data_IF_944558139532
#
_entry.id   IF_944558139532
#
_cell.length_a   1.000
_cell.length_b   1.000
_cell.length_c   1.000
_cell.angle_alpha   90.00
_cell.angle_beta   90.00
_cell.angle_gamma   90.00
#
_symmetry.space_group_name_H-M   'P 1'
#
loop_
_entity.id
_entity.type
_entity.pdbx_description
1 polymer ?
#
# COMPACT_ATOMS: atom_id res chain seq x y z
N UNK A 1 -10.62 -0.72 -13.39
CA UNK A 1 -9.56 -0.45 -12.77
C UNK A 1 -9.12 0.52 -13.17
N UNK A 2 -8.63 0.78 -11.91
CA UNK A 2 -7.88 2.55 -11.64
C UNK A 2 -6.92 2.82 -11.41
N UNK A 3 -5.96 3.47 -12.11
CA UNK A 3 -4.67 3.40 -12.35
C UNK A 3 -4.13 5.12 -12.15
N UNK A 4 -2.42 5.13 -11.78
CA UNK A 4 -2.03 6.49 -11.48
C UNK A 4 -2.17 8.14 -12.29
N UNK A 5 -2.52 7.34 -13.56
CA UNK A 5 -2.95 8.41 -14.93
C UNK A 5 -4.78 9.51 -14.37
N UNK A 6 -5.65 8.90 -13.15
CA UNK A 6 -6.60 9.62 -12.73
C UNK A 6 -6.17 10.70 -11.57
N UNK A 7 -4.67 10.74 -11.30
CA UNK A 7 -3.96 11.72 -10.33
C UNK A 7 -4.19 13.27 -10.98
N UNK A 8 -4.07 13.42 -12.36
CA UNK A 8 -4.31 15.00 -13.03
C UNK A 8 -5.43 15.55 -12.59
N UNK A 9 -5.54 16.84 -13.09
CA UNK A 9 -6.27 17.83 -12.40
C UNK A 9 -7.56 16.97 -12.72
N UNK A 10 -8.73 16.66 -11.73
CA UNK A 10 -9.90 16.40 -11.92
C UNK A 10 -10.43 15.07 -12.11
N UNK A 11 -9.48 13.93 -12.46
CA UNK A 11 -9.69 12.70 -13.18
C UNK A 11 -10.86 11.85 -11.96
N UNK A 12 -10.24 11.72 -10.90
CA UNK A 12 -10.52 11.25 -9.73
C UNK A 12 -11.76 11.63 -9.30
N UNK A 13 -12.26 12.77 -9.28
CA UNK A 13 -13.97 13.24 -8.85
C UNK A 13 -14.34 13.12 -9.93
N UNK A 14 -14.13 12.98 -11.36
CA UNK A 14 -15.45 12.77 -12.36
C UNK A 14 -15.48 11.14 -12.34
N UNK A 15 -14.33 10.43 -12.30
CA UNK A 15 -14.65 8.84 -11.90
C UNK A 15 -15.61 8.78 -10.85
N UNK A 16 -15.33 9.36 -9.87
CA UNK A 16 -16.00 8.59 -8.50
C UNK A 16 -17.82 8.90 -8.85
N UNK A 17 -18.18 9.86 -9.22
CA UNK A 17 -19.27 10.25 -9.47
C UNK A 17 -20.01 9.40 -10.04
N UNK A 18 -19.14 8.90 -11.32
CA UNK A 18 -19.97 7.74 -12.31
C UNK A 18 -19.93 6.55 -12.23
N UNK A 19 -19.12 6.44 -10.99
CA UNK A 19 -19.05 4.61 -10.83
C UNK A 19 -20.23 5.22 -9.67
N UNK A 20 -20.09 5.83 -8.88
CA UNK A 20 -21.82 6.04 -8.05
C UNK A 20 -23.01 5.73 -8.61
N UNK A 21 -23.32 6.24 -10.10
CA UNK A 21 -24.51 6.44 -10.70
C UNK A 21 -24.71 4.99 -11.22
N UNK A 22 -23.40 4.76 -11.87
CA UNK A 22 -23.57 3.42 -12.94
C UNK A 22 -23.54 2.02 -11.84
N UNK A 23 -23.52 2.10 -10.51
CA UNK A 23 -22.65 1.04 -9.96
C UNK A 23 -21.62 0.36 -10.24
N UNK A 24 -20.91 1.02 -10.95
CA UNK A 24 -19.39 0.51 -11.32
C UNK A 24 -18.74 -0.02 -10.47
N UNK A 25 -18.12 -1.10 -9.96
CA UNK A 25 -16.71 -0.84 -9.03
C UNK A 25 -15.52 -0.41 -9.28
N UNK A 26 -14.67 -0.17 -8.61
CA UNK A 26 -13.31 0.10 -8.74
C UNK A 26 -12.55 -0.19 -7.44
N UNK A 27 -12.04 -0.96 -8.42
CA UNK A 27 -9.98 -1.56 -7.86
C UNK A 27 -9.15 -0.97 -8.40
N UNK A 28 -8.05 -0.70 -7.57
CA UNK A 28 -6.46 0.29 -7.93
C UNK A 28 -5.68 -0.35 -7.97
N UNK A 29 -4.65 -0.54 -8.77
CA UNK A 29 -2.86 -0.73 -8.47
C UNK A 29 -2.67 0.19 -7.22
N UNK A 30 -1.63 -0.61 -6.77
CA UNK A 30 -0.84 0.34 -5.47
C UNK A 30 -0.29 1.54 -6.04
N UNK A 31 -0.19 2.14 -7.69
CA UNK A 31 -0.25 3.14 -7.70
C UNK A 31 -1.28 4.01 -7.44
N UNK A 32 -2.64 3.71 -7.25
CA UNK A 32 -3.75 4.51 -7.36
C UNK A 32 -4.91 4.20 -6.28
N UNK A 33 -4.45 5.37 -5.20
CA UNK A 33 -5.78 6.08 -5.25
C UNK A 33 -6.44 7.03 -5.64
N UNK A 34 -7.43 6.38 -6.36
CA UNK A 34 -8.20 7.05 -6.82
C UNK A 34 -9.80 7.19 -6.87
N UNK A 35 -10.21 6.40 -6.12
CA UNK A 35 -11.44 6.36 -5.89
C UNK A 35 -11.11 6.54 -3.89
N UNK A 36 -12.24 6.34 -3.00
CA UNK A 36 -12.37 6.44 -1.72
C UNK A 36 -12.36 4.71 -1.42
N UNK A 37 -11.55 4.71 -0.53
CA UNK A 37 -11.36 3.02 0.27
C UNK A 37 -12.35 2.95 1.01
N UNK A 38 -13.32 3.79 1.54
CA UNK A 38 -14.27 3.51 2.52
C UNK A 38 -15.57 3.31 1.40
N UNK A 39 -15.46 3.54 0.50
CA UNK A 39 -16.71 3.79 -0.44
C UNK A 39 -17.43 1.85 -0.45
N UNK A 40 -18.68 1.74 -0.35
CA UNK A 40 -19.30 0.65 -0.66
C UNK A 40 -18.58 -0.16 -1.63
N UNK A 41 -18.41 0.43 -3.20
CA UNK A 41 -18.07 0.05 -4.18
C UNK A 41 -16.46 0.08 -4.45
N UNK A 42 -15.77 0.37 -3.77
CA UNK A 42 -14.33 0.30 -3.51
C UNK A 42 -14.13 -1.36 -3.36
N UNK A 43 -13.34 -2.02 -4.10
CA UNK A 43 -12.46 -3.14 -4.07
C UNK A 43 -11.10 -2.79 -3.64
N UNK A 44 -10.90 -2.25 -2.91
CA UNK A 44 -9.29 -1.99 -2.61
C UNK A 44 -8.20 -2.60 -3.99
N UNK A 45 -7.06 -2.80 -3.58
CA UNK A 45 -6.17 -3.02 -4.54
C UNK A 45 -6.26 -4.02 -4.98
N UNK A 46 -5.84 -4.46 -6.29
CA UNK A 46 -5.69 -5.58 -6.96
C UNK A 46 -4.01 -5.83 -7.44
N UNK A 47 -4.11 -7.08 -7.66
CA UNK A 47 -2.49 -7.93 -8.20
C UNK A 47 -2.49 -8.66 -7.30
N UNK A 48 -1.07 -8.68 -7.34
CA UNK A 48 0.06 -9.93 -6.35
C UNK A 48 -0.34 -10.07 -4.73
N UNK A 49 -0.40 -8.76 -3.92
CA UNK A 49 -1.02 -8.54 -2.64
C UNK A 49 -2.22 -7.49 -2.81
N UNK A 50 -2.91 -7.74 -3.88
CA UNK A 50 -4.60 -7.43 -3.55
C UNK A 50 -5.43 -8.21 -2.74
N UNK A 51 -6.84 -7.29 -2.68
CA UNK A 51 -7.78 -8.38 -2.23
C UNK A 51 -8.15 -9.16 -2.79
N UNK A 52 -8.35 -10.52 -2.11
CA UNK A 52 -9.34 -11.89 -3.20
C UNK A 52 -10.25 -10.82 -4.00
N UNK A 53 -11.42 -10.05 -2.91
CA UNK A 53 -12.17 -10.14 -3.93
C UNK A 53 -12.27 -9.25 -5.18
N UNK A 54 -10.75 -8.08 -5.05
CA UNK A 54 -10.85 -7.75 -6.64
C UNK A 54 -10.13 -8.62 -7.47
N UNK A 55 -9.21 -9.45 -6.96
CA UNK A 55 -8.63 -10.27 -8.08
C UNK A 55 -9.81 -11.07 -8.88
N UNK A 56 -10.67 -11.85 -8.38
CA UNK A 56 -11.92 -12.67 -8.26
C UNK A 56 -13.39 -11.65 -8.85
N UNK A 57 -13.05 -10.20 -9.22
CA UNK A 57 -13.80 -9.50 -9.61
C UNK A 57 -13.69 -9.42 -11.30
N UNK A 58 -12.11 -9.00 -10.97
CA UNK A 58 -11.49 -8.76 -12.25
C UNK A 58 -11.04 -10.37 -12.96
N UNK A 59 -11.54 -11.36 -12.58
CA UNK A 59 -11.30 -12.59 -12.94
C UNK A 59 -12.63 -13.13 -13.61
N UNK A 60 -13.44 -12.66 -13.41
CA UNK A 60 -14.68 -13.19 -13.55
C UNK A 60 -15.77 -11.84 -14.29
N UNK A 61 -15.18 -10.87 -14.45
CA UNK A 61 -15.71 -9.39 -15.33
C UNK A 61 -16.15 -9.92 -16.61
N UNK A 62 -16.98 -9.40 -17.11
CA UNK A 62 -17.11 -9.48 -18.72
C UNK A 62 -16.78 -8.14 -19.44
N UNK A 63 -16.62 -7.14 -18.79
CA UNK A 63 -15.96 -6.10 -19.19
C UNK A 63 -15.48 -5.29 -17.98
N UNK A 64 -14.21 -5.07 -18.59
CA UNK A 64 -12.80 -4.39 -17.67
C UNK A 64 -12.80 -2.82 -18.62
N UNK A 65 -13.00 -1.84 -17.97
CA UNK A 65 -12.76 -0.57 -17.85
C UNK A 65 -10.81 -0.19 -17.20
N UNK A 66 -10.31 0.12 -18.14
CA UNK A 66 -8.72 -0.12 -17.53
C UNK A 66 -8.66 1.76 -17.72
N UNK A 67 -8.58 2.19 -16.88
CA UNK A 67 -8.37 3.47 -17.00
C UNK A 67 -6.68 4.04 -16.54
N UNK A 68 -6.06 4.76 -16.82
CA UNK A 68 -4.68 5.24 -16.66
C UNK A 68 -3.61 4.29 -16.11
N UNK A 69 -3.78 2.69 -16.56
CA UNK A 69 -2.96 2.05 -16.29
C UNK A 69 -2.49 1.20 -17.16
N UNK A 70 -0.83 0.27 -16.76
CA UNK A 70 -0.05 -0.04 -17.91
C UNK A 70 0.35 -1.66 -17.75
N UNK A 71 -1.07 -2.65 -17.19
CA UNK A 71 -0.87 -3.60 -16.91
C UNK A 71 0.14 -4.52 -16.59
N UNK A 72 0.93 -4.10 -15.44
CA UNK A 72 2.46 -4.53 -15.21
C UNK A 72 2.03 -5.74 -14.50
N UNK A 73 3.52 -6.62 -14.55
CA UNK A 73 3.39 -7.71 -13.73
C UNK A 73 2.61 -8.37 -12.29
N UNK A 74 2.85 -7.16 -11.49
CA UNK A 74 2.44 -7.46 -9.96
C UNK A 74 1.00 -7.40 -10.19
N UNK A 75 0.44 -6.62 -11.25
CA UNK A 75 -1.12 -6.60 -10.97
C UNK A 75 -1.67 -7.97 -12.13
N UNK A 76 -0.86 -7.63 -13.16
CA UNK A 76 -1.76 -9.14 -14.38
C UNK A 76 -1.32 -10.53 -13.88
N UNK A 77 -0.26 -10.94 -13.27
CA UNK A 77 0.66 -12.26 -12.99
C UNK A 77 0.42 -12.98 -14.23
N UNK A 78 0.32 -13.40 -14.74
CA UNK A 78 -0.10 -14.43 -15.70
C UNK A 78 -0.90 -13.35 -17.14
N UNK A 79 -0.23 -12.69 -17.67
CA UNK A 79 -0.62 -11.53 -18.89
C UNK A 79 -2.04 -12.59 -19.70
N UNK A 80 -1.40 -13.75 -19.95
CA UNK A 80 -2.61 -14.30 -21.01
C UNK A 80 -3.87 -15.17 -20.28
N UNK A 81 -4.02 -14.84 -19.20
CA UNK A 81 -5.02 -15.49 -18.55
C UNK A 81 -5.81 -14.61 -17.47
N UNK A 82 -5.12 -13.20 -17.31
CA UNK A 82 -5.67 -12.09 -16.82
C UNK A 82 -6.74 -11.25 -17.72
N UNK A 83 -7.91 -11.53 -16.95
CA UNK A 83 -9.41 -10.78 -17.67
C UNK A 83 -9.83 -11.70 -18.99
N UNK A 84 -9.30 -12.46 -19.53
CA UNK A 84 -9.30 -13.26 -20.55
C UNK A 84 -10.33 -13.64 -21.02
N UNK A 85 -11.81 -13.58 -20.33
CA UNK A 85 -13.15 -13.51 -20.39
C UNK A 85 -13.49 -12.73 -20.64
N UNK A 86 -13.17 -11.30 -20.88
CA UNK A 86 -13.53 -9.45 -20.20
C UNK A 86 -13.27 -9.33 -21.96
N UNK A 87 -14.22 -8.50 -21.95
CA UNK A 87 -14.38 -6.95 -23.11
C UNK A 87 -13.28 -6.17 -22.87
N UNK A 88 -12.46 -5.75 -23.22
CA UNK A 88 -11.29 -4.83 -22.53
C UNK A 88 -11.56 -3.88 -23.13
N UNK A 89 -11.79 -2.62 -22.38
CA UNK A 89 -11.92 -1.02 -22.97
C UNK A 89 -10.36 -0.58 -22.03
N UNK A 90 -9.46 0.10 -22.31
CA UNK A 90 -8.48 1.00 -22.09
C UNK A 90 -8.24 2.21 -22.50
N UNK A 91 -7.95 3.21 -21.73
CA UNK A 91 -7.43 4.56 -21.95
C UNK A 91 -6.21 5.05 -21.34
N UNK A 92 -5.41 5.39 -21.97
CA UNK A 92 -4.67 5.72 -21.88
C UNK A 92 -4.07 6.89 -22.24
N UNK A 93 -2.99 8.16 -21.84
CA UNK A 93 -2.28 9.03 -22.86
C UNK A 93 -1.37 8.74 -23.78
N UNK A 94 -0.62 7.82 -23.47
CA UNK A 94 0.61 7.05 -23.49
C UNK A 94 0.27 5.92 -24.98
N UNK A 95 0.15 5.93 -26.00
CA UNK A 95 -0.01 5.41 -27.10
C UNK A 95 0.49 4.23 -26.93
N UNK A 96 1.95 3.93 -26.54
CA UNK A 96 3.03 3.18 -26.70
C UNK A 96 2.25 1.99 -25.03
N UNK A 97 1.40 2.21 -24.18
CA UNK A 97 1.06 1.27 -23.49
C UNK A 97 0.11 0.88 -23.84
N UNK A 98 -0.82 1.39 -24.97
CA UNK A 98 -1.98 0.45 -25.64
C UNK A 98 -1.71 -0.88 -25.90
N UNK A 99 -1.94 -1.76 -25.93
CA UNK A 99 -1.55 -3.46 -26.50
C UNK A 99 -0.31 -3.80 -26.45
N UNK A 100 0.70 -3.08 -25.40
CA UNK A 100 1.75 -3.33 -24.70
C UNK A 100 1.86 -4.62 -24.21
N UNK A 101 1.14 -4.77 -23.14
CA UNK A 101 1.33 -6.13 -22.42
C UNK A 101 -0.14 -7.06 -22.76
N UNK A 102 -1.30 -6.46 -22.85
CA UNK A 102 -2.68 -6.98 -22.92
C UNK A 102 -2.91 -6.11 -23.95
N UNK A 103 -3.47 -7.21 -24.86
CA UNK A 103 -4.67 -6.91 -26.31
C UNK A 103 -5.74 -6.62 -25.67
N UNK A 104 -6.39 -5.33 -25.95
CA UNK A 104 -7.58 -4.61 -25.96
C UNK A 104 -8.58 -4.62 -26.98
N UNK A 105 -9.59 -4.41 -26.59
CA UNK A 105 -10.88 -4.73 -27.79
C UNK A 105 -11.00 -3.17 -28.29
N UNK A 106 -11.10 -2.46 -26.91
CA UNK A 106 -10.98 -0.76 -27.22
C UNK A 106 -10.50 -0.02 -26.49
N UNK A 107 -9.62 0.70 -27.32
CA UNK A 107 -7.86 1.57 -27.40
C UNK A 107 -8.83 2.96 -27.25
N UNK A 108 -8.74 3.33 -26.13
CA UNK A 108 -8.83 5.16 -26.75
C UNK A 108 -7.59 5.92 -25.97
N UNK A 109 -6.95 6.28 -26.99
CA UNK A 109 -5.46 7.10 -26.72
C UNK A 109 -6.18 8.78 -26.05
N UNK A 110 -5.90 9.05 -24.94
CA UNK A 110 -6.87 10.21 -24.50
C UNK A 110 -5.99 10.66 -23.09
N UNK A 111 -6.40 12.00 -22.62
CA UNK A 111 -6.28 12.28 -21.26
C UNK A 111 -7.68 11.72 -20.46
N UNK A 112 -7.47 10.89 -19.81
CA UNK A 112 -8.14 10.36 -19.04
C UNK A 112 -9.48 11.06 -18.54
N UNK A 113 -9.15 12.48 -17.83
CA UNK A 113 -9.93 13.13 -17.62
C UNK A 113 -11.12 13.83 -18.62
N UNK A 114 -10.14 14.02 -20.10
CA UNK A 114 -10.83 14.48 -21.04
C UNK A 114 -12.10 13.98 -21.46
N UNK A 115 -11.52 12.04 -21.12
CA UNK A 115 -12.09 10.51 -21.75
C UNK A 115 -13.54 10.53 -21.14
N UNK A 116 -13.10 11.14 -19.57
CA UNK A 116 -14.12 10.44 -18.57
C UNK A 116 -15.35 11.48 -18.85
N UNK A 117 -15.17 13.27 -18.60
CA UNK A 117 -15.82 13.91 -19.09
C UNK A 117 -17.03 13.88 -20.15
N UNK A 118 -16.48 13.15 -21.47
CA UNK A 118 -17.30 12.81 -23.01
C UNK A 118 -18.14 11.52 -22.40
N UNK A 119 -17.32 10.65 -21.75
CA UNK A 119 -18.04 9.36 -21.46
C UNK A 119 -19.47 9.96 -20.16
N UNK A 120 -19.18 10.53 -19.87
CA UNK A 120 -20.22 11.48 -18.51
C UNK A 120 -21.27 11.87 -18.97
N UNK A 121 -21.43 12.55 -20.24
CA UNK A 121 -22.31 13.08 -20.96
C UNK A 121 -23.21 12.48 -21.49
N UNK A 122 -22.27 10.92 -22.51
CA UNK A 122 -23.06 9.90 -23.48
C UNK A 122 -23.46 9.06 -22.63
N UNK A 123 -23.09 8.51 -21.84
CA UNK A 123 -23.62 7.00 -20.91
C UNK A 123 -24.47 7.34 -20.04
N UNK A 124 -25.50 6.30 -20.04
CA UNK A 124 -26.84 6.08 -19.36
C UNK A 124 -26.79 5.33 -18.06
N UNK A 125 -27.62 5.41 -17.18
CA UNK A 125 -28.09 3.92 -16.18
C UNK A 125 -27.62 2.90 -16.92
N UNK A 126 -27.29 1.97 -16.13
CA UNK A 126 -27.79 0.45 -16.96
C UNK A 126 -28.98 0.17 -16.74
N UNK A 127 -29.37 -0.41 -17.79
CA UNK A 127 -31.32 -1.15 -18.09
C UNK A 127 -31.10 -2.03 -16.91
N UNK A 128 -29.80 -2.83 -17.33
CA UNK A 128 -29.67 -3.90 -16.68
C UNK A 128 -29.67 -3.83 -15.08
N UNK A 129 -30.00 -4.54 -13.77
CA UNK A 129 -29.82 -4.53 -12.83
C UNK A 129 -28.20 -5.24 -12.44
N UNK A 130 -27.08 -4.42 -11.56
CA UNK A 130 -26.21 -4.59 -11.43
C UNK A 130 -26.15 -5.69 -10.04
N UNK A 131 -27.48 -6.17 -9.37
CA UNK A 131 -27.36 -6.06 -8.69
C UNK A 131 -26.94 -7.94 -7.60
N UNK A 132 -27.33 -8.43 -8.08
CA UNK A 132 -26.66 -10.01 -8.42
C UNK A 132 -24.74 -10.41 -8.68
N UNK A 133 -24.74 -9.53 -9.41
CA UNK A 133 -22.91 -8.84 -9.52
C UNK A 133 -22.34 -8.13 -8.25
N UNK A 134 -23.48 -7.30 -8.01
CA UNK A 134 -22.83 -6.97 -6.30
C UNK A 134 -22.70 -7.86 -5.32
N UNK A 135 -23.88 -8.48 -5.24
CA UNK A 135 -24.22 -9.06 -4.10
C UNK A 135 -22.86 -10.30 -4.03
N UNK A 136 -22.58 -10.90 -5.22
CA UNK A 136 -21.72 -11.88 -5.08
C UNK A 136 -19.95 -11.33 -4.69
N UNK A 137 -20.04 -10.24 -5.27
CA UNK A 137 -18.60 -9.31 -4.68
C UNK A 137 -18.37 -9.24 -3.13
N UNK A 138 -19.97 -8.73 -2.82
CA UNK A 138 -20.38 -8.61 -1.48
C UNK A 138 -19.92 -9.55 -0.35
N UNK A 139 -20.08 -11.24 -1.21
CA UNK A 139 -19.89 -12.39 -0.08
C UNK A 139 -18.84 -12.85 -0.29
N UNK A 140 -17.79 -12.35 -1.48
CA UNK A 140 -16.22 -12.44 -0.94
C UNK A 140 -15.47 -11.15 -0.53
N UNK A 141 -16.36 -10.40 -0.36
CA UNK A 141 -15.65 -9.48 0.88
C UNK A 141 -15.99 -9.86 1.81
N UNK A 142 -16.92 -10.61 2.48
CA UNK A 142 -17.37 -10.83 3.68
C UNK A 142 -16.57 -12.16 3.96
N UNK A 143 -16.37 -12.54 3.25
CA UNK A 143 -15.55 -14.46 3.00
C UNK A 143 -14.04 -14.00 3.16
N UNK A 144 -13.50 -13.20 2.29
CA UNK A 144 -11.84 -12.77 2.31
C UNK A 144 -11.99 -11.61 2.83
N UNK A 145 -11.94 -11.03 3.68
CA UNK A 145 -11.47 -9.50 4.22
C UNK A 145 -9.95 -9.66 4.92
N UNK A 146 -9.11 -8.19 3.99
CA UNK A 146 -7.60 -8.19 4.35
C UNK A 146 -8.09 -8.48 6.07
N UNK A 147 -6.89 -9.38 6.84
CA UNK A 147 -6.97 -9.42 8.02
C UNK A 147 -5.71 -10.14 8.76
N UNK A 148 -5.54 -9.69 9.77
CA UNK A 148 -4.22 -10.38 10.88
C UNK A 148 -4.93 -10.86 11.83
N UNK A 149 -4.14 -11.25 12.89
CA UNK A 149 -4.24 -11.93 13.83
C UNK A 149 -3.96 -11.51 15.44
N UNK A 150 -5.60 -10.91 15.63
CA UNK A 150 -5.92 -10.07 17.32
C UNK A 150 -5.53 -10.75 18.08
N UNK A 151 -5.00 -11.68 18.15
CA UNK A 151 -5.00 -12.73 19.56
C UNK A 151 -3.50 -12.43 19.84
N UNK A 152 -2.63 -12.37 18.89
CA UNK A 152 -1.21 -11.80 18.69
C UNK A 152 -0.81 -10.92 20.12
N UNK A 153 0.18 -11.58 21.16
CA UNK A 153 0.17 -10.71 22.53
C UNK A 153 0.86 -8.98 22.27
N UNK A 154 1.72 -9.19 21.41
CA UNK A 154 2.55 -8.01 21.02
C UNK A 154 1.80 -7.49 19.74
N UNK A 155 2.61 -6.40 19.06
CA UNK A 155 1.87 -5.30 17.89
C UNK A 155 2.34 -6.04 16.38
N UNK A 156 1.09 -6.08 15.86
CA UNK A 156 0.91 -6.44 14.18
C UNK A 156 1.46 -5.16 13.67
N UNK A 157 2.05 -5.20 12.30
CA UNK A 157 2.34 -4.05 11.56
C UNK A 157 0.93 -3.55 11.57
N UNK A 158 0.31 -4.36 10.95
CA UNK A 158 -0.78 -3.96 10.13
C UNK A 158 -2.16 -3.54 11.54
N UNK A 159 -1.69 -4.04 12.26
CA UNK A 159 -2.62 -3.42 13.71
C UNK A 159 -2.38 -1.97 13.88
N UNK A 160 -0.68 -1.84 14.00
CA UNK A 160 -0.10 -0.59 14.20
C UNK A 160 -0.86 0.62 12.80
N UNK A 161 -0.84 -0.22 11.60
CA UNK A 161 -1.40 0.65 10.88
C UNK A 161 -2.80 0.73 10.53
N UNK A 162 -3.28 0.03 11.08
CA UNK A 162 -5.20 0.23 11.02
C UNK A 162 -5.59 0.91 12.40
N UNK A 163 -4.81 1.10 13.50
CA UNK A 163 -4.89 2.21 14.65
C UNK A 163 -4.31 3.39 14.00
N UNK A 164 -3.44 3.47 13.13
CA UNK A 164 -2.89 4.76 13.02
C UNK A 164 -4.13 5.20 11.14
N UNK A 165 -4.82 4.96 10.73
CA UNK A 165 -5.63 5.05 9.93
C UNK A 165 -6.74 5.48 10.27
N UNK A 166 -6.91 5.01 11.45
CA UNK A 166 -8.44 5.03 13.02
C UNK A 166 -8.10 6.75 13.42
N UNK A 167 -7.16 7.11 13.86
CA UNK A 167 -6.93 8.13 14.80
C UNK A 167 -6.84 8.48 13.94
N UNK A 168 -6.52 8.87 12.29
CA UNK A 168 -6.60 9.96 11.22
C UNK A 168 -7.04 10.29 10.08
N UNK A 169 -8.48 9.34 10.45
CA UNK A 169 -9.50 9.19 9.41
C UNK A 169 -9.85 10.52 9.27
N UNK A 170 -10.01 11.51 10.32
CA UNK A 170 -10.80 12.78 9.71
C UNK A 170 -9.42 14.17 9.46
N UNK A 171 -8.47 13.77 9.58
CA UNK A 171 -7.38 14.25 9.35
C UNK A 171 -7.12 14.71 7.97
N UNK A 172 -6.58 15.52 7.51
CA UNK A 172 -5.82 15.85 6.16
C UNK A 172 -4.13 15.06 5.96
N UNK A 173 -4.65 13.85 5.90
CA UNK A 173 -3.18 13.01 6.09
C UNK A 173 -2.83 12.46 4.57
N UNK A 174 -1.04 12.73 4.43
CA UNK A 174 -0.48 12.22 3.34
C UNK A 174 0.41 11.18 4.40
N UNK A 175 0.48 9.87 3.84
CA UNK A 175 1.15 8.87 3.74
C UNK A 175 2.42 8.56 2.78
N UNK A 176 3.77 8.90 3.28
CA UNK A 176 4.54 7.91 2.46
C UNK A 176 4.86 7.03 2.81
N UNK A 177 5.83 5.96 2.03
CA UNK A 177 6.13 4.22 2.78
C UNK A 177 7.82 4.53 2.17
N UNK A 178 8.50 3.35 2.66
CA UNK A 178 9.58 2.77 2.14
C UNK A 178 8.95 1.91 1.62
N UNK A 179 10.00 0.62 0.75
CA UNK A 179 9.20 -0.57 -0.29
C UNK A 179 10.13 -1.89 0.88
N UNK A 180 8.77 -2.26 1.47
CA UNK A 180 8.67 -4.11 2.01
C UNK A 180 7.39 -4.70 2.16
N UNK A 181 7.56 -5.22 3.65
CA UNK A 181 5.84 -5.46 4.04
C UNK A 181 5.33 -4.40 4.10
N UNK A 182 6.01 -4.20 5.00
CA UNK A 182 5.19 -2.66 5.39
C UNK A 182 4.37 -1.82 4.44
N UNK A 183 5.20 -1.62 3.43
CA UNK A 183 4.59 -0.83 2.04
C UNK A 183 2.96 -1.85 1.73
N UNK A 184 3.63 -2.88 1.82
CA UNK A 184 1.93 -3.63 1.44
C UNK A 184 0.80 -3.44 2.56
N UNK A 185 1.13 -3.89 3.63
CA UNK A 185 0.37 -3.97 4.53
C UNK A 185 -0.70 -2.11 5.42
N UNK A 186 0.44 -1.74 4.35
CA UNK A 186 -0.03 0.29 4.50
C UNK A 186 -0.75 0.28 3.49
N UNK A 187 -0.73 -0.02 2.52
CA UNK A 187 -1.56 -0.35 1.07
C UNK A 187 -2.95 -0.93 1.62
N UNK A 188 -2.39 -2.07 2.29
CA UNK A 188 -3.99 -2.91 3.05
C UNK A 188 -4.35 -2.29 3.63
N UNK A 189 -4.11 -1.84 5.04
CA UNK A 189 -4.96 -1.31 6.17
C UNK A 189 -4.95 0.06 6.27
N UNK A 190 -4.19 1.04 5.78
CA UNK A 190 -4.70 2.32 5.75
C UNK A 190 -5.68 2.51 4.72
N UNK A 191 -6.69 3.80 5.14
CA UNK A 191 -7.69 4.08 4.59
C UNK A 191 -7.68 5.21 3.86
N UNK A 192 -7.17 5.27 2.33
CA UNK A 192 -6.93 6.61 1.53
C UNK A 192 -8.29 6.98 0.90
N UNK A 193 -8.67 7.73 1.27
CA UNK A 193 -9.71 8.91 0.76
C UNK A 193 -10.05 9.60 -0.06
N UNK A 194 -8.44 10.38 -0.53
CA UNK A 194 -8.33 11.36 -1.95
C UNK A 194 -6.90 10.83 -2.76
N UNK A 195 -7.09 11.08 -3.83
CA UNK A 195 -5.53 11.04 -4.66
C UNK A 195 -4.81 12.08 -4.23
N UNK A 196 -3.31 11.31 -4.28
CA UNK A 196 -1.76 11.97 -3.61
C UNK A 196 -2.21 12.13 -2.55
N UNK A 197 -2.70 11.28 -1.06
CA UNK A 197 -1.97 10.76 -0.14
C UNK A 197 -1.54 10.02 0.34
N UNK A 198 -1.53 9.15 -0.62
CA UNK A 198 -0.57 7.80 -0.70
C UNK A 198 0.78 8.06 -1.70
N UNK A 199 1.72 8.41 -1.34
CA UNK A 199 3.28 8.25 -1.81
C UNK A 199 3.90 7.40 -1.65
N UNK A 200 4.42 6.25 -2.73
CA UNK A 200 4.77 5.05 -2.76
C UNK A 200 5.62 4.53 -4.26
N UNK A 201 7.31 4.18 -3.97
CA UNK A 201 7.91 3.95 -4.99
C UNK A 201 7.41 2.67 -5.45
N UNK A 202 6.53 2.20 -6.21
CA UNK A 202 5.95 0.93 -6.82
C UNK A 202 6.58 0.20 -8.20
N UNK A 203 7.36 1.36 -8.64
CA UNK A 203 7.82 0.63 -10.25
C UNK A 203 9.08 0.29 -10.11
N UNK A 204 10.05 1.16 -9.79
CA UNK A 204 11.04 0.86 -9.25
C UNK A 204 11.52 -0.01 -7.68
N UNK A 205 10.55 0.25 -7.04
CA UNK A 205 10.82 -0.44 -5.86
C UNK A 205 12.15 0.58 -4.76
N UNK A 206 12.33 1.49 -5.09
CA UNK A 206 13.30 2.51 -4.18
C UNK A 206 13.04 2.06 -2.91
N UNK A 207 13.98 1.14 -2.27
CA UNK A 207 13.99 1.20 -0.54
C UNK A 207 14.72 2.91 -0.36
N UNK A 208 14.51 3.41 0.87
CA UNK A 208 14.84 5.25 1.53
C UNK A 208 13.81 5.56 0.91
N UNK A 209 13.03 5.64 0.34
CA UNK A 209 11.96 6.74 -0.58
C UNK A 209 10.83 7.27 0.39
N UNK A 210 10.56 6.28 1.73
CA UNK A 210 9.95 7.22 2.34
C UNK A 210 9.82 8.63 3.20
N UNK A 211 10.83 8.82 3.89
CA UNK A 211 11.58 9.66 4.42
C UNK A 211 11.70 11.15 3.92
N UNK A 212 12.10 11.00 2.41
CA UNK A 212 12.76 12.36 1.41
C UNK A 212 11.28 12.35 0.94
N UNK A 213 10.38 11.25 0.66
CA UNK A 213 9.09 12.03 0.00
C UNK A 213 8.15 12.52 0.97
N UNK A 214 8.36 12.00 2.16
CA UNK A 214 7.51 13.01 3.24
C UNK A 214 7.86 13.92 3.80
N UNK A 215 9.43 14.64 3.42
CA UNK A 215 9.49 15.51 3.55
C UNK A 215 8.96 16.89 2.50
N UNK A 216 9.59 16.32 1.47
CA UNK A 216 8.98 17.04 0.09
C UNK A 216 7.47 17.18 0.19
N UNK A 217 6.56 16.37 0.74
CA UNK A 217 5.07 16.46 0.88
C UNK A 217 5.04 17.60 1.91
N UNK A 218 5.62 17.39 2.82
CA UNK A 218 5.15 18.51 4.25
C UNK A 218 5.36 19.51 3.72
N UNK A 219 6.68 19.78 2.59
CA UNK A 219 6.98 21.30 2.50
C UNK A 219 5.75 22.03 1.77
N UNK A 220 5.38 21.20 0.60
CA UNK A 220 4.39 21.14 -0.12
C UNK A 220 2.94 21.39 0.27
N UNK A 221 2.58 20.54 1.43
CA UNK A 221 1.62 20.85 2.25
C UNK A 221 2.12 21.06 3.70
N UNK A 222 2.02 22.11 3.93
CA UNK A 222 2.90 22.36 5.60
C UNK A 222 1.45 22.38 6.33
N UNK A 223 0.23 22.43 6.47
CA UNK A 223 -0.51 22.03 7.09
C UNK A 223 -1.25 20.83 7.20
N UNK A 224 -1.01 20.16 6.21
CA UNK A 224 -1.74 18.59 6.04
C UNK A 224 -0.87 17.46 7.08
N UNK A 225 -0.94 16.62 8.06
CA UNK A 225 -0.43 15.75 8.56
C UNK A 225 0.53 14.98 7.59
N UNK A 226 1.96 15.00 7.68
CA UNK A 226 2.45 13.65 7.04
C UNK A 226 3.12 12.72 7.80
N UNK A 227 2.79 11.47 7.70
CA UNK A 227 3.57 10.42 8.28
C UNK A 227 4.15 9.53 7.39
N UNK A 228 5.55 9.11 7.47
CA UNK A 228 6.28 8.02 7.14
C UNK A 228 5.98 7.08 7.40
N UNK A 229 5.36 5.67 7.16
CA UNK A 229 5.32 4.52 7.84
C UNK A 229 6.65 3.69 6.83
N UNK A 230 7.44 3.67 7.84
CA UNK A 230 8.44 2.96 7.02
C UNK A 230 8.74 1.57 7.84
N UNK A 231 9.76 0.90 7.26
CA UNK A 231 10.92 -0.23 7.81
C UNK A 231 12.65 0.13 7.72
N UNK A 232 12.81 -0.80 9.23
CA UNK A 232 14.13 -0.60 9.56
C UNK A 232 15.11 -0.64 8.65
N UNK A 233 15.11 -1.84 7.52
CA UNK A 233 15.89 -1.37 6.59
C UNK A 233 15.65 0.14 5.61
N UNK A 234 14.45 0.39 5.21
CA UNK A 234 14.28 1.07 4.54
C UNK A 234 15.00 2.70 4.83
N UNK A 235 14.01 3.19 6.12
CA UNK A 235 14.91 4.61 5.99
C UNK A 235 15.93 4.69 7.04
N UNK A 236 16.83 3.53 7.24
CA UNK A 236 18.28 3.44 7.62
C UNK A 236 19.10 3.64 5.86
N UNK A 237 18.27 3.51 4.83
CA UNK A 237 19.66 3.98 3.81
C UNK A 237 19.16 5.60 3.68
N UNK A 238 18.05 6.47 4.05
CA UNK A 238 18.15 7.98 3.93
C UNK A 238 17.83 8.63 5.56
N UNK A 239 18.86 7.67 6.40
CA UNK A 239 18.37 8.36 7.94
C UNK A 239 19.51 9.74 8.12
N UNK A 240 20.30 9.78 7.36
CA UNK A 240 20.99 11.30 7.34
C UNK A 240 20.04 12.43 7.37
N UNK A 241 18.89 12.35 6.62
CA UNK A 241 17.56 13.56 6.29
C UNK A 241 16.64 13.47 7.42
N UNK A 242 16.92 12.66 8.83
CA UNK A 242 16.65 13.61 10.15
C UNK A 242 17.62 14.85 10.43
N UNK A 243 18.43 15.01 9.71
CA UNK A 243 18.94 16.36 9.85
C UNK A 243 18.41 17.36 9.08
N UNK A 244 18.16 16.88 7.67
CA UNK A 244 17.42 18.23 6.99
C UNK A 244 15.94 18.56 7.34
N UNK A 245 15.14 17.28 8.22
CA UNK A 245 14.29 18.04 9.10
C UNK A 245 14.29 18.65 9.87
N UNK A 246 15.31 18.32 10.74
CA UNK A 246 15.55 19.19 12.08
C UNK A 246 15.67 20.75 11.97
N UNK A 247 16.75 20.71 10.93
CA UNK A 247 17.60 22.19 9.92
C UNK A 247 16.53 22.98 9.89
N UNK A 248 15.87 22.26 8.75
CA UNK A 248 14.70 23.11 8.10
C UNK A 248 12.84 23.39 8.50
N UNK A 249 13.19 22.57 9.92
CA UNK A 249 11.90 22.57 10.69
C UNK A 249 11.00 21.74 9.89
N UNK A 250 11.16 20.77 9.25
CA UNK A 250 10.40 20.05 8.95
C UNK A 250 9.20 18.95 9.52
N UNK A 251 7.83 18.93 10.16
CA UNK A 251 7.56 17.92 11.28
C UNK A 251 7.09 16.79 10.62
N UNK A 252 7.60 15.92 9.55
CA UNK A 252 7.46 14.55 9.73
C UNK A 252 7.17 13.37 10.44
N UNK A 253 6.25 12.89 10.58
CA UNK A 253 6.24 11.88 11.48
C UNK A 253 6.49 10.79 10.94
N UNK A 254 7.51 9.38 11.92
CA UNK A 254 7.88 8.35 10.67
C UNK A 254 7.23 7.07 12.08
N UNK A 255 6.44 6.32 11.45
CA UNK A 255 5.93 5.53 12.27
C UNK A 255 6.85 3.90 11.75
N UNK A 256 7.86 3.96 12.68
CA UNK A 256 8.72 3.15 12.19
C UNK A 256 8.25 1.49 12.80
N UNK A 257 8.23 0.62 11.23
CA UNK A 257 7.83 -0.92 11.75
C UNK A 257 8.66 -1.77 11.35
N UNK A 258 9.27 -1.82 12.38
CA UNK A 258 10.98 -2.13 12.72
C UNK A 258 10.37 -3.45 13.21
N UNK A 259 11.09 -4.66 12.05
CA UNK A 259 10.95 -6.19 12.36
C UNK A 259 12.48 -7.05 12.35
N UNK A 260 14.05 -6.07 12.18
CA UNK A 260 15.02 -6.41 12.15
C UNK A 260 15.33 -7.21 10.92
N UNK A 261 14.31 -7.06 9.77
CA UNK A 261 14.79 -7.62 8.79
C UNK A 261 14.48 -6.91 7.22
N UNK A 262 15.18 -7.20 6.12
CA UNK A 262 14.67 -7.23 5.50
C UNK A 262 13.33 -8.18 4.56
N UNK A 263 12.55 -7.79 5.09
CA UNK A 263 10.89 -8.72 5.87
C UNK A 263 10.44 -9.45 4.49
N UNK A 264 10.49 -8.21 3.54
CA UNK A 264 9.83 -8.73 2.20
C UNK A 264 11.02 -10.01 1.24
N UNK A 265 12.18 -10.07 1.36
CA UNK A 265 12.99 -11.09 1.36
C UNK A 265 12.95 -12.25 2.33
N UNK A 266 12.73 -11.75 3.58
CA UNK A 266 12.38 -12.99 4.65
C UNK A 266 11.64 -13.51 4.07
N UNK A 267 10.27 -13.05 3.62
CA UNK A 267 9.23 -14.06 3.59
C UNK A 267 9.03 -14.63 1.57
N UNK A 268 9.95 -14.56 1.25
CA UNK A 268 10.48 -15.44 -0.35
C UNK A 268 11.27 -16.12 0.54
N UNK A 269 12.24 -16.12 1.17
CA UNK A 269 13.15 -17.03 1.68
C UNK A 269 12.73 -18.05 1.80
N UNK A 270 11.33 -17.87 3.34
CA UNK A 270 9.98 -18.96 3.64
C UNK A 270 9.81 -19.58 2.95
N UNK A 271 9.02 -19.43 1.94
CA UNK A 271 8.20 -19.97 0.70
C UNK A 271 8.69 -20.34 -0.48
N UNK A 272 10.12 -20.01 -0.64
CA UNK A 272 10.88 -20.97 -1.85
C UNK A 272 12.21 -21.12 -1.71
N UNK A 273 12.88 -21.01 -0.60
CA UNK A 273 14.36 -21.28 -0.11
C UNK A 273 14.09 -21.97 1.03
N UNK A 274 12.92 -22.51 1.44
CA UNK A 274 12.85 -23.09 2.60
C UNK A 274 13.32 -22.43 4.01
N UNK A 275 13.09 -21.00 4.13
CA UNK A 275 13.28 -20.33 5.05
C UNK A 275 15.04 -20.34 5.41
N UNK A 276 15.66 -20.57 4.46
CA UNK A 276 17.34 -20.42 4.39
C UNK A 276 17.66 -18.91 4.15
N UNK A 277 18.10 -18.13 5.49
CA UNK A 277 18.79 -16.91 5.52
C UNK A 277 19.58 -16.44 5.12
N UNK A 278 19.96 -15.54 3.94
CA UNK A 278 20.78 -15.12 2.82
C UNK A 278 21.15 -13.35 3.07
N UNK A 279 21.71 -12.78 4.44
CA UNK A 279 21.85 -11.73 4.31
C UNK A 279 20.91 -10.82 4.88
N UNK A 280 19.39 -11.68 5.08
CA UNK A 280 18.07 -10.68 5.45
C UNK A 280 17.89 -9.97 6.81
N UNK A 281 18.79 -10.45 7.53
CA UNK A 281 19.11 -10.06 8.95
C UNK A 281 19.56 -8.90 9.12
N UNK A 282 18.95 -7.77 9.54
CA UNK A 282 19.90 -5.96 9.53
C UNK A 282 20.68 -6.01 10.87
N UNK A 283 20.59 -6.98 11.78
CA UNK A 283 21.61 -6.72 13.09
C UNK A 283 22.93 -7.15 12.42
N UNK A 284 24.00 -7.09 13.86
CA UNK A 284 25.45 -7.94 13.44
C UNK A 284 25.04 -9.14 12.92
N UNK A 285 26.60 -10.08 12.07
CA UNK A 285 25.88 -11.26 11.45
C UNK A 285 26.53 -12.58 12.06
N UNK A 286 27.02 -11.72 13.35
CA UNK A 286 27.27 -12.99 14.31
C UNK A 286 26.27 -13.37 15.40
N UNK A 287 25.32 -12.55 15.31
CA UNK A 287 23.99 -12.86 16.12
C UNK A 287 23.41 -13.91 15.37
N UNK A 288 22.21 -15.33 16.01
CA UNK A 288 21.53 -16.17 15.67
C UNK A 288 20.78 -16.31 14.79
N UNK A 289 20.17 -14.82 14.19
CA UNK A 289 19.07 -14.55 13.98
C UNK A 289 19.39 -14.13 12.51
N UNK A 290 20.77 -14.24 11.69
CA UNK A 290 21.49 -14.31 10.72
C UNK A 290 21.53 -15.24 9.99
N UNK A 291 21.23 -16.44 10.42
CA UNK A 291 21.41 -17.82 10.03
C UNK A 291 19.92 -18.48 10.48
N UNK A 292 19.12 -17.84 11.18
CA UNK A 292 17.52 -18.00 11.31
C UNK A 292 17.57 -19.19 12.37
N UNK A 293 19.11 -18.74 13.24
CA UNK A 293 18.57 -19.70 14.65
C UNK A 293 18.46 -19.07 15.67
N UNK A 294 18.50 -17.90 15.67
CA UNK A 294 17.80 -17.37 16.90
C UNK A 294 16.40 -17.50 17.68
N UNK A 295 16.17 -16.67 18.75
CA UNK A 295 15.01 -16.86 19.67
C UNK A 295 13.68 -16.00 19.34
N UNK A 296 13.79 -15.66 17.84
CA UNK A 296 12.95 -14.47 16.80
C UNK A 296 12.90 -13.03 17.26
N UNK A 297 11.70 -12.66 17.49
CA UNK A 297 10.95 -11.63 18.50
C UNK A 297 11.84 -10.84 19.88
N UNK A 298 13.44 -11.37 20.05
CA UNK A 298 13.99 -10.62 21.26
C UNK A 298 14.21 -8.87 20.99
N UNK A 299 13.21 -8.51 22.00
CA UNK A 299 13.65 -6.56 22.06
C UNK A 299 14.86 -6.45 22.72
N UNK A 300 15.65 -7.39 23.35
CA UNK A 300 16.85 -7.05 23.90
C UNK A 300 17.76 -6.66 23.05
N UNK A 301 18.27 -6.79 22.15
CA UNK A 301 18.87 -6.73 20.48
C UNK A 301 18.41 -6.08 19.46
N UNK A 302 18.18 -4.44 19.49
CA UNK A 302 17.69 -4.57 18.33
C UNK A 302 18.93 -3.48 17.71
N UNK A 303 19.25 -3.74 16.35
CA UNK A 303 20.78 -2.55 15.75
C UNK A 303 19.37 -1.85 14.32
N UNK A 304 20.43 -0.65 13.95
CA UNK A 304 20.57 0.25 15.32
C UNK A 304 20.00 0.71 16.08
N UNK A 305 19.84 1.42 17.21
CA UNK A 305 19.24 2.09 17.94
C UNK A 305 18.54 3.48 17.61
N UNK A 306 17.69 3.38 16.27
CA UNK A 306 16.63 4.39 15.67
C UNK A 306 16.46 5.45 16.73
N UNK A 307 15.75 5.26 17.94
CA UNK A 307 15.59 6.36 19.11
C UNK A 307 16.40 7.12 19.69
N UNK A 308 17.68 6.84 19.63
CA UNK A 308 19.20 7.25 20.23
C UNK A 308 19.50 7.95 18.84
N UNK A 309 19.86 7.73 17.48
CA UNK A 309 20.07 8.24 16.57
C UNK A 309 19.15 9.36 15.98
N UNK A 310 17.87 9.07 16.03
CA UNK A 310 16.87 10.22 16.27
C UNK A 310 16.89 11.44 16.87
N UNK A 311 17.25 10.60 18.70
CA UNK A 311 17.17 12.04 19.78
C UNK A 311 18.27 12.70 19.39
N UNK A 312 19.34 12.12 18.78
CA UNK A 312 20.87 12.69 18.30
C UNK A 312 20.86 14.04 17.40
N UNK A 313 19.69 14.14 16.28
CA UNK A 313 19.19 14.89 15.54
C UNK A 313 18.27 15.89 16.27
N UNK A 314 17.84 15.64 17.44
CA UNK A 314 16.98 16.55 18.09
C UNK A 314 15.44 16.53 17.44
N UNK A 315 15.17 15.10 17.06
CA UNK A 315 13.87 14.57 16.77
C UNK A 315 13.26 13.96 18.58
N UNK A 316 12.00 13.65 18.51
CA UNK A 316 11.15 13.31 19.71
C UNK A 316 11.64 11.66 18.98
N UNK A 317 11.56 10.77 19.92
CA UNK A 317 11.73 9.25 19.54
C UNK A 317 11.21 8.53 20.66
N UNK A 318 10.35 7.73 20.87
CA UNK A 318 10.18 6.47 21.50
C UNK A 318 10.08 5.03 21.04
N UNK A 319 10.37 3.95 21.76
CA UNK A 319 9.88 2.94 20.85
C UNK A 319 8.82 2.11 21.88
N UNK A 320 8.00 1.33 21.43
CA UNK A 320 6.91 0.59 22.15
C UNK A 320 7.02 -0.91 21.51
N UNK A 321 6.52 -2.08 22.45
CA UNK A 321 6.32 -3.54 21.95
C UNK A 321 5.51 -3.96 22.76
N UNK A 322 4.95 -3.24 23.90
CA UNK A 322 3.42 -3.69 24.19
C UNK A 322 2.10 -2.97 23.30
N UNK A 323 1.25 -3.86 23.09
CA UNK A 323 -0.35 -3.46 22.59
C UNK A 323 -0.46 -2.13 22.95
N UNK A 324 -0.86 -2.86 24.46
CA UNK A 324 -1.42 -1.50 25.27
C UNK A 324 -0.59 -0.29 24.70
N UNK A 325 0.42 0.23 24.41
CA UNK A 325 0.96 1.72 24.66
C UNK A 325 1.06 1.97 22.83
N UNK A 326 0.53 1.37 22.40
CA UNK A 326 0.48 1.63 20.40
C UNK A 326 -0.76 2.70 20.37
N UNK A 327 -2.00 3.21 20.59
CA UNK A 327 -2.52 4.15 20.49
C UNK A 327 -2.40 5.24 21.23
N UNK A 328 -1.80 5.42 22.53
CA UNK A 328 -1.45 6.71 23.16
C UNK A 328 -0.26 6.70 22.58
N UNK A 329 0.69 5.70 22.73
CA UNK A 329 1.99 6.81 21.42
C UNK A 329 1.87 7.13 20.09
N UNK A 330 1.02 6.43 19.80
CA UNK A 330 0.36 6.73 18.03
C UNK A 330 0.44 8.45 18.20
N UNK A 331 -0.42 8.81 19.64
CA UNK A 331 -1.38 10.21 19.50
C UNK A 331 0.05 11.08 19.84
N UNK A 332 1.02 10.22 20.69
CA UNK A 332 2.02 11.22 21.09
C UNK A 332 2.87 11.68 20.08
N UNK A 333 2.90 10.73 18.88
CA UNK A 333 3.73 10.93 17.78
C UNK A 333 3.18 12.17 16.84
N UNK A 334 2.25 11.94 16.51
CA UNK A 334 0.66 12.80 15.87
C UNK A 334 1.04 14.31 16.50
N UNK A 335 0.95 14.71 18.05
CA UNK A 335 0.78 15.46 18.45
C UNK A 335 1.90 16.04 18.54
N UNK A 336 3.52 15.67 18.28
CA UNK A 336 4.66 16.14 18.83
C UNK A 336 5.16 17.21 18.40
N UNK A 337 5.80 18.43 18.82
CA UNK A 337 6.01 19.77 18.03
C UNK A 337 7.03 19.37 17.14
N UNK A 338 7.09 19.39 15.95
CA UNK A 338 8.65 19.64 15.17
C UNK A 338 8.00 17.71 14.78
N UNK A 339 9.53 17.42 13.92
CA UNK A 339 9.20 16.21 13.67
C UNK A 339 9.43 14.75 14.59
N UNK A 340 9.13 13.85 14.38
CA UNK A 340 8.71 12.87 15.61
C UNK A 340 9.03 11.47 15.24
N UNK A 341 9.61 10.50 15.32
CA UNK A 341 10.22 8.99 15.19
C UNK A 341 9.48 8.27 16.51
N UNK A 342 8.24 6.91 15.88
CA UNK A 342 7.54 6.11 16.93
C UNK A 342 8.25 4.66 16.04
N UNK A 343 9.12 3.81 17.04
CA UNK A 343 10.03 2.50 16.88
C UNK A 343 8.86 1.90 17.58
N UNK A 344 8.02 0.98 16.30
CA UNK A 344 7.42 -0.25 16.64
C UNK A 344 7.76 -1.22 16.46
N UNK A 345 8.23 -1.99 17.64
CA UNK A 345 8.40 -3.49 17.45
C UNK A 345 7.67 -4.54 16.91
N UNK A 346 7.65 -5.09 15.54
CA UNK A 346 7.04 -5.92 15.07
C UNK A 346 7.42 -7.39 14.80
N UNK A 347 6.62 -8.57 14.91
CA UNK A 347 7.33 -9.61 14.36
C UNK A 347 8.05 -9.42 13.30
N UNK A 348 9.31 -10.65 12.43
CA UNK A 348 9.66 -10.83 11.48
C UNK A 348 8.83 -11.89 10.73
N UNK A 349 8.21 -12.95 11.43
CA UNK A 349 7.90 -13.74 10.89
C UNK A 349 6.28 -13.61 10.23
N UNK A 350 5.80 -12.51 10.25
CA UNK A 350 4.68 -12.06 9.61
C UNK A 350 4.61 -11.91 7.94
N UNK A 351 3.91 -12.40 7.38
CA UNK A 351 3.69 -12.62 5.48
C UNK A 351 2.59 -11.42 5.32
N UNK A 352 2.98 -10.81 4.54
CA UNK A 352 2.17 -9.82 3.50
C UNK A 352 0.95 -11.09 2.78
N UNK A 353 -0.33 -11.29 2.80
CA UNK A 353 -1.22 -11.69 2.69
C UNK A 353 -2.54 -11.40 2.13
N UNK A 354 -3.35 -11.66 1.35
CA UNK A 354 -3.19 -12.62 0.18
C UNK A 354 -2.05 -12.19 -0.87
N UNK A 355 -1.62 -13.34 -1.47
CA UNK A 355 -0.30 -13.40 -2.70
C UNK A 355 -0.69 -14.29 -3.60
N UNK A 356 -0.79 -13.67 -4.66
CA UNK A 356 -0.25 -14.41 -6.11
C UNK A 356 0.67 -14.65 -6.83
N UNK A 357 1.73 -16.39 -6.43
CA UNK A 357 3.14 -16.31 -6.56
C UNK A 357 3.53 -15.15 -8.06
N UNK A 358 4.58 -15.19 -8.32
CA UNK A 358 4.94 -14.58 -9.67
C UNK A 358 4.78 -15.09 -10.46
N UNK A 359 3.80 -14.84 -12.02
CA UNK A 359 3.67 -15.89 -13.11
C UNK A 359 2.12 -16.92 -12.95
N UNK A 360 2.02 -16.38 -11.82
CA UNK A 360 0.54 -17.41 -11.63
C UNK A 360 -0.45 -16.42 -12.00
N UNK A 361 -1.63 -17.42 -11.81
CA UNK A 361 -3.12 -16.71 -11.36
C UNK A 361 -4.09 -16.60 -10.29
N UNK A 362 -4.92 -16.03 -10.55
CA UNK A 362 -6.04 -15.89 -9.11
C UNK A 362 -6.37 -17.13 -8.43
N UNK A 363 -6.09 -18.11 -9.33
CA UNK A 363 -6.37 -20.00 -8.83
C UNK A 363 -5.16 -20.31 -8.24
N UNK A 364 -3.94 -19.87 -7.96
CA UNK A 364 -3.10 -19.89 -7.07
C UNK A 364 -2.74 -18.63 -5.74
N UNK A 365 -3.86 -18.37 -5.50
CA UNK A 365 -3.82 -17.61 -4.84
C UNK A 365 -3.82 -17.85 -3.54
N UNK A 366 -2.63 -17.23 -2.77
CA UNK A 366 -2.70 -17.71 -1.07
C UNK A 366 -2.71 -17.09 -0.57
N UNK A 367 -3.94 -17.50 0.81
CA UNK A 367 -4.81 -16.49 1.61
C UNK A 367 -4.32 -16.56 3.04
N UNK A 368 -4.04 -17.43 3.21
CA UNK A 368 -3.33 -18.01 4.74
C UNK A 368 -2.13 -18.86 5.07
#
# INVERSE_FOLDING_TARGET
>A
VLGSGLRGRGGARLGGRRLRSEGILAGGDLRAVAFPGDEPLSLDMLGMHGSVYANYAVDQADLLIAVGVRFDDRVTGKVAEFAQHGFIVHIDIDPSEINKNKVVHVPIVADVKEALTQLNRIVEQPTASLADWHATIAAWKKEDPFSFDTTYQGILAQEAIAALSRITAQRDTIVSVGVGQHQMWAAQFYTFRRPRTWLSSSGLGTMGFGLPAAMGAKVAHPESLVVDIDGDGSILMNVQEFATCKTENIPVKVLLLNNQHLGMVVQWEDRFFKGNRAHTYLGPVDHPEACGQGDGISPEYRYPDFVAIAKGFGWQAETIAAKADLEPALRRMIDAPGPALLDVQVPYQEHVLPMIPSGMTVRELIKK
#
